data_IF_327099701218
#
_entry.id   IF_327099701218
#
_cell.length_a   1.000
_cell.length_b   1.000
_cell.length_c   1.000
_cell.angle_alpha   90.00
_cell.angle_beta   90.00
_cell.angle_gamma   90.00
#
_symmetry.space_group_name_H-M   'P 1'
#
loop_
_entity.id
_entity.type
_entity.pdbx_description
1 polymer ?
#
# COMPACT_ATOMS: atom_id res chain seq x y z
N UNK A 1 -11.63 -6.53 18.67
CA UNK A 1 -12.47 -7.75 18.21
C UNK A 1 -12.34 -7.55 16.87
N UNK A 2 -12.32 -6.35 15.86
CA UNK A 2 -12.22 -7.31 14.03
C UNK A 2 -11.07 -7.30 13.87
N UNK A 3 -9.75 -6.30 14.80
CA UNK A 3 -8.32 -6.90 14.27
C UNK A 3 -7.56 -8.23 14.81
N UNK A 4 -8.27 -9.22 15.67
CA UNK A 4 -7.79 -10.37 15.86
C UNK A 4 -9.02 -11.45 14.91
N UNK A 5 -9.93 -10.87 14.51
CA UNK A 5 -10.89 -11.79 13.05
C UNK A 5 -9.95 -11.52 11.70
N UNK A 6 -9.57 -10.29 11.47
CA UNK A 6 -8.66 -9.92 10.32
C UNK A 6 -7.36 -10.86 10.32
N UNK A 7 -6.82 -10.73 11.67
CA UNK A 7 -5.56 -12.07 12.09
C UNK A 7 -5.99 -13.14 11.76
N UNK A 8 -6.76 -13.54 12.21
CA UNK A 8 -7.04 -15.00 12.52
C UNK A 8 -7.81 -15.36 10.96
N UNK A 9 -8.66 -14.93 10.25
CA UNK A 9 -8.79 -15.00 8.90
C UNK A 9 -7.71 -15.04 7.79
N UNK A 10 -6.70 -14.36 8.24
CA UNK A 10 -5.44 -14.29 7.65
C UNK A 10 -4.36 -15.46 7.57
N UNK A 11 -4.33 -15.84 8.81
CA UNK A 11 -3.91 -16.89 9.54
C UNK A 11 -4.44 -18.31 8.97
N UNK A 12 -6.04 -18.19 8.80
CA UNK A 12 -6.81 -19.13 8.27
C UNK A 12 -6.65 -19.38 6.51
N UNK A 13 -6.48 -18.06 5.84
CA UNK A 13 -6.22 -17.77 4.48
C UNK A 13 -5.26 -18.15 4.06
N UNK A 14 -3.66 -18.64 4.67
CA UNK A 14 -2.50 -18.65 4.64
C UNK A 14 -2.22 -20.44 4.76
N UNK A 15 -3.67 -20.62 6.24
CA UNK A 15 -3.14 -21.92 6.09
C UNK A 15 -4.09 -23.34 5.63
N UNK A 16 -4.96 -22.68 4.85
CA UNK A 16 -5.90 -23.13 3.38
C UNK A 16 -5.64 -22.60 2.36
N UNK A 17 -4.65 -21.54 1.88
CA UNK A 17 -4.38 -21.42 0.88
C UNK A 17 -2.42 -22.09 0.70
N UNK A 18 -1.93 -22.03 1.50
CA UNK A 18 0.12 -22.17 1.31
C UNK A 18 0.02 -23.22 2.35
N UNK A 19 -0.50 -23.67 3.75
CA UNK A 19 0.01 -24.45 4.44
C UNK A 19 -0.60 -25.83 4.64
N UNK A 20 -1.75 -26.32 3.95
CA UNK A 20 -1.96 -27.83 3.45
C UNK A 20 -1.26 -28.53 2.82
N UNK A 21 -0.58 -27.71 2.03
CA UNK A 21 0.58 -28.64 0.99
C UNK A 21 -0.12 -29.00 0.22
N UNK A 22 0.80 -29.06 -1.15
CA UNK A 22 0.60 -29.09 -2.62
C UNK A 22 -0.78 -30.14 -2.31
N UNK A 23 -0.47 -31.43 -1.69
CA UNK A 23 -1.30 -32.66 -2.05
C UNK A 23 -2.65 -31.93 -2.04
N UNK A 24 -2.87 -31.52 -1.31
CA UNK A 24 -4.46 -30.79 -0.54
C UNK A 24 -5.21 -29.80 -1.16
N UNK A 25 -4.03 -28.73 -1.80
CA UNK A 25 -4.16 -28.03 -3.08
C UNK A 25 -4.47 -28.55 -4.31
N UNK A 26 -3.91 -29.73 -4.59
CA UNK A 26 -4.19 -30.30 -5.74
C UNK A 26 -5.75 -31.30 -5.86
N UNK A 27 -6.25 -31.96 -4.91
CA UNK A 27 -7.33 -32.35 -4.45
C UNK A 27 -8.62 -31.49 -4.10
N UNK A 28 -8.51 -30.17 -3.73
CA UNK A 28 -9.59 -29.35 -3.28
C UNK A 28 -10.14 -28.38 -4.54
N UNK A 29 -11.17 -28.24 -5.14
CA UNK A 29 -11.88 -27.79 -5.91
C UNK A 29 -11.72 -26.16 -5.80
N UNK A 30 -11.75 -25.50 -4.58
CA UNK A 30 -11.42 -24.34 -4.44
C UNK A 30 -10.04 -24.04 -4.84
N UNK A 31 -8.86 -24.77 -4.83
CA UNK A 31 -7.45 -24.45 -5.02
C UNK A 31 -7.58 -24.18 -6.52
N UNK A 32 -8.21 -25.28 -7.52
CA UNK A 32 -8.52 -25.29 -9.21
C UNK A 32 -8.62 -23.95 -9.40
N UNK A 33 -8.74 -22.97 -9.18
CA UNK A 33 -9.61 -21.97 -9.12
C UNK A 33 -8.46 -21.05 -9.22
N UNK A 34 -7.13 -21.08 -8.48
CA UNK A 34 -6.28 -20.26 -8.42
C UNK A 34 -5.18 -20.84 -9.04
N UNK A 35 -5.64 -20.84 -10.24
CA UNK A 35 -4.67 -20.91 -11.72
C UNK A 35 -3.38 -20.09 -12.45
N UNK A 36 -4.21 -18.69 -12.07
CA UNK A 36 -3.23 -17.72 -12.60
C UNK A 36 -1.83 -17.37 -11.20
N UNK A 37 -1.33 -17.21 -11.82
CA UNK A 37 0.06 -16.75 -11.26
C UNK A 37 -0.06 -15.03 -10.32
N UNK A 38 -1.14 -14.45 -10.76
CA UNK A 38 -1.51 -13.25 -10.26
C UNK A 38 -2.09 -13.78 -9.04
N UNK A 39 -3.27 -14.60 -8.80
CA UNK A 39 -3.77 -15.13 -8.16
C UNK A 39 -2.93 -15.27 -6.57
N UNK A 40 -2.07 -15.93 -6.78
CA UNK A 40 -0.81 -16.42 -5.90
C UNK A 40 -0.03 -15.24 -5.75
N UNK A 41 0.09 -14.50 -6.08
CA UNK A 41 1.05 -13.29 -6.47
C UNK A 41 0.40 -12.20 -5.14
N UNK A 42 -0.70 -12.35 -5.66
CA UNK A 42 -1.76 -11.05 -5.13
C UNK A 42 -2.13 -11.54 -3.62
N UNK A 43 -2.16 -13.21 -3.64
CA UNK A 43 -2.46 -13.64 -1.87
C UNK A 43 -1.21 -13.37 -0.88
N UNK A 44 -0.39 -13.74 -1.32
CA UNK A 44 0.94 -13.34 -0.76
C UNK A 44 1.50 -12.45 -0.81
N UNK A 45 1.81 -11.20 -1.62
CA UNK A 45 2.18 -10.07 -1.12
C UNK A 45 1.13 -9.30 -0.28
N UNK A 46 -0.42 -9.48 -0.52
CA UNK A 46 -1.16 -8.92 0.73
C UNK A 46 -0.90 -9.29 2.06
N UNK A 47 -1.04 -11.09 1.87
CA UNK A 47 -0.63 -11.78 3.66
C UNK A 47 1.04 -11.01 3.97
N UNK A 48 1.81 -11.01 3.18
CA UNK A 48 2.73 -10.79 3.97
C UNK A 48 3.14 -8.91 3.75
N UNK A 49 1.98 -8.44 3.63
CA UNK A 49 1.64 -7.18 3.69
C UNK A 49 1.09 -6.62 4.90
N UNK A 50 0.19 -7.41 5.59
CA UNK A 50 -0.69 -7.35 6.80
C UNK A 50 0.27 -7.86 8.21
N UNK A 51 1.28 -8.95 7.51
CA UNK A 51 2.16 -9.75 8.46
C UNK A 51 3.04 -8.17 9.19
N UNK A 52 4.10 -7.44 8.18
CA UNK A 52 4.52 -6.86 7.92
C UNK A 52 4.25 -5.29 8.42
N UNK A 53 2.92 -4.90 8.52
CA UNK A 53 2.01 -3.80 9.13
C UNK A 53 1.71 -4.32 10.56
N UNK A 54 1.62 -5.15 10.88
CA UNK A 54 1.44 -5.70 12.37
C UNK A 54 2.57 -5.65 13.02
N UNK A 55 3.96 -6.17 12.52
CA UNK A 55 5.14 -6.09 13.02
C UNK A 55 5.70 -5.00 12.85
N UNK A 56 5.42 -4.28 12.30
CA UNK A 56 5.46 -2.48 12.79
C UNK A 56 4.70 -1.55 13.62
N UNK A 57 3.27 -1.67 13.63
CA UNK A 57 2.49 -1.20 14.69
C UNK A 57 2.58 -1.93 16.31
N UNK A 58 2.67 -2.95 16.06
CA UNK A 58 3.00 -3.55 17.62
C UNK A 58 4.40 -3.71 17.90
N UNK A 59 5.50 -3.55 16.93
CA UNK A 59 7.12 -3.65 17.08
C UNK A 59 7.34 -4.82 17.83
N UNK A 60 6.93 -6.00 17.06
CA UNK A 60 7.04 -7.23 17.23
C UNK A 60 8.31 -7.10 16.90
N UNK A 61 9.06 -8.14 18.14
CA UNK A 61 10.33 -8.95 17.39
C UNK A 61 12.03 -7.86 17.78
N UNK A 62 12.35 -8.39 17.45
CA UNK A 62 13.62 -7.72 16.58
C UNK A 62 13.73 -6.93 15.12
N UNK A 63 12.93 -7.78 14.53
CA UNK A 63 12.82 -6.89 13.10
C UNK A 63 11.60 -6.12 13.20
N UNK A 64 10.70 -5.71 13.93
CA UNK A 64 9.45 -4.79 13.87
C UNK A 64 10.11 -3.96 14.32
N UNK A 65 10.98 -3.84 15.13
CA UNK A 65 11.75 -2.57 16.17
C UNK A 65 12.65 -1.87 15.51
N UNK A 66 13.70 -2.74 14.40
CA UNK A 66 14.62 -2.48 13.51
C UNK A 66 14.29 -1.24 12.50
N UNK A 67 15.31 -0.24 12.93
CA UNK A 67 15.07 0.80 11.72
C UNK A 67 14.25 0.84 10.06
N UNK A 68 15.83 -0.47 9.53
CA UNK A 68 15.69 -0.42 8.29
C UNK A 68 13.89 -1.21 8.13
N UNK A 69 13.43 -1.14 8.55
CA UNK A 69 11.96 -2.21 8.34
C UNK A 69 10.78 -1.46 8.34
N UNK A 70 11.29 -0.16 9.04
CA UNK A 70 10.30 0.82 8.51
C UNK A 70 9.70 1.42 6.78
N UNK A 71 11.50 1.02 5.64
CA UNK A 71 10.94 0.94 4.72
C UNK A 71 9.90 -0.54 3.96
N UNK A 72 9.87 -1.73 4.87
CA UNK A 72 8.74 -2.66 4.43
C UNK A 72 7.40 -2.07 3.77
N UNK A 73 6.99 -1.24 4.22
CA UNK A 73 5.53 -0.58 3.77
C UNK A 73 5.89 -0.42 2.05
N UNK A 74 6.92 1.00 2.14
CA UNK A 74 7.35 0.92 0.90
C UNK A 74 7.58 -0.45 -0.43
N UNK A 75 8.13 -1.31 0.40
CA UNK A 75 8.48 -2.40 -0.78
C UNK A 75 7.62 -3.15 -1.13
N UNK A 76 6.74 -3.83 -0.27
CA UNK A 76 5.49 -4.53 -0.08
C UNK A 76 4.43 -3.77 -1.29
N UNK A 77 4.12 -2.21 -0.78
CA UNK A 77 3.29 -2.00 -1.78
C UNK A 77 4.04 -1.31 -3.03
N UNK A 78 4.92 -1.36 -3.68
CA UNK A 78 6.09 -1.31 -4.72
C UNK A 78 5.79 -2.47 -5.49
N UNK A 79 5.65 -3.68 -4.68
CA UNK A 79 5.36 -4.60 -4.97
C UNK A 79 4.31 -5.34 -5.95
N UNK A 80 3.00 -4.66 -4.83
CA UNK A 80 1.62 -5.03 -5.49
C UNK A 80 1.54 -4.11 -6.20
N UNK A 81 2.16 -3.31 -6.78
CA UNK A 81 1.72 -2.55 -7.89
C UNK A 81 3.01 -2.62 -9.11
N UNK A 82 3.61 -3.48 -8.89
CA UNK A 82 4.54 -4.32 -9.75
C UNK A 82 3.72 -5.39 -10.35
N UNK A 83 2.82 -6.36 -9.65
CA UNK A 83 1.99 -7.13 -10.19
C UNK A 83 0.97 -6.65 -11.11
N UNK A 84 0.49 -5.52 -10.67
CA UNK A 84 -0.68 -5.08 -11.58
C UNK A 84 0.16 -4.37 -12.73
N UNK A 85 1.28 -3.99 -12.49
CA UNK A 85 1.70 -2.98 -13.81
C UNK A 85 2.45 -4.44 -15.34
N UNK A 86 2.49 -5.54 -14.55
CA UNK A 86 3.12 -7.06 -14.87
C UNK A 86 1.78 -7.36 -16.46
N UNK A 87 0.76 -7.14 -14.98
CA UNK A 87 -0.48 -7.91 -15.59
C UNK A 87 -1.28 -6.76 -16.52
N UNK A 88 -0.88 -5.76 -16.73
CA UNK A 88 -1.55 -4.48 -17.59
C UNK A 88 -0.54 -4.88 -19.07
N UNK A 89 0.42 -5.03 -18.95
CA UNK A 89 1.85 -4.73 -19.78
C UNK A 89 1.34 -6.30 -20.48
N UNK A 90 0.94 -7.26 -19.45
CA UNK A 90 0.67 -8.84 -20.06
C UNK A 90 -0.56 -8.59 -21.12
N UNK A 91 -1.52 -7.87 -20.92
CA UNK A 91 -2.98 -8.09 -21.59
C UNK A 91 -2.64 -7.14 -22.63
N UNK A 92 -1.55 -5.93 -22.90
CA UNK A 92 -1.18 -5.29 -24.12
C UNK A 92 -0.36 -6.39 -24.79
N UNK A 93 0.36 -6.74 -24.80
CA UNK A 93 0.87 -7.42 -25.36
C UNK A 93 1.09 -8.84 -25.86
N UNK A 94 -0.29 -9.22 -25.18
CA UNK A 94 -1.10 -10.77 -25.84
C UNK A 94 -2.10 -10.82 -26.83
N UNK A 95 -2.48 -9.14 -26.89
CA UNK A 95 -3.83 -8.79 -27.80
C UNK A 95 -3.99 -7.84 -27.99
N UNK A 96 -2.70 -6.76 -28.78
CA UNK A 96 -2.84 -5.43 -29.22
C UNK A 96 -3.66 -5.06 -29.99
N UNK A 97 -4.78 -4.35 -29.81
CA UNK A 97 -5.40 -3.61 -30.42
C UNK A 97 -7.21 -5.13 -30.74
N UNK A 98 -6.83 -5.68 -30.00
CA UNK A 98 -8.10 -7.06 -30.33
C UNK A 98 -8.06 -7.57 -28.93
N UNK A 99 -8.96 -8.65 -28.60
CA UNK A 99 -9.34 -8.98 -27.36
C UNK A 99 -8.69 -10.51 -27.22
N UNK A 100 -8.33 -10.76 -25.51
CA UNK A 100 -7.91 -12.58 -25.46
C UNK A 100 -8.78 -12.93 -23.90
N UNK A 101 -8.82 -13.83 -23.66
CA UNK A 101 -9.48 -14.74 -22.73
C UNK A 101 -8.38 -14.96 -21.71
N UNK A 102 -8.73 -14.65 -20.60
CA UNK A 102 -7.66 -15.00 -19.63
C UNK A 102 -8.03 -16.49 -19.17
N UNK A 103 -6.96 -16.78 -18.17
CA UNK A 103 -7.12 -17.54 -17.75
C UNK A 103 -8.39 -18.37 -16.47
N UNK A 104 -9.33 -17.32 -16.66
CA UNK A 104 -10.62 -17.39 -15.97
C UNK A 104 -11.96 -16.94 -16.79
N UNK A 105 -11.74 -17.02 -17.64
CA UNK A 105 -12.53 -17.28 -19.06
C UNK A 105 -13.18 -16.00 -19.17
N UNK A 106 -12.52 -14.86 -18.67
CA UNK A 106 -13.05 -13.50 -18.86
C UNK A 106 -12.14 -12.54 -20.13
N UNK A 107 -13.01 -11.91 -20.87
CA UNK A 107 -12.53 -11.43 -22.25
C UNK A 107 -12.22 -9.80 -22.04
N UNK A 108 -10.70 -9.90 -22.55
CA UNK A 108 -9.79 -8.64 -21.97
C UNK A 108 -9.66 -7.56 -23.03
N UNK A 109 -9.83 -6.86 -22.91
CA UNK A 109 -8.90 -5.93 -24.69
C UNK A 109 -7.66 -5.67 -24.14
N UNK A 110 -6.94 -6.23 -25.01
CA UNK A 110 -5.19 -5.08 -24.96
C UNK A 110 -5.00 -4.15 -25.42
N UNK A 111 -4.27 -2.84 -25.24
CA UNK A 111 -3.75 -1.82 -25.93
C UNK A 111 -3.27 -0.59 -25.58
N UNK A 112 -3.49 0.11 -26.05
CA UNK A 112 -2.37 1.79 -25.40
C UNK A 112 -3.09 2.02 -24.20
N UNK A 113 -4.50 1.63 -23.77
CA UNK A 113 -4.91 1.78 -22.46
C UNK A 113 -4.37 0.66 -21.36
N UNK A 114 -4.01 -0.47 -21.14
CA UNK A 114 -2.99 -1.00 -20.59
C UNK A 114 -1.52 -0.53 -20.52
N UNK A 115 -0.76 -0.32 -21.79
CA UNK A 115 0.45 0.38 -21.52
C UNK A 115 0.85 1.87 -20.78
N UNK A 116 -0.94 2.71 -20.48
CA UNK A 116 -0.50 3.74 -20.39
C UNK A 116 -1.07 3.85 -18.75
N UNK A 117 -1.88 2.41 -18.62
CA UNK A 117 -2.21 2.04 -17.05
C UNK A 117 -0.48 1.86 -16.65
N UNK A 118 -0.37 1.12 -17.22
CA UNK A 118 1.47 0.18 -16.86
C UNK A 118 2.44 1.55 -16.20
N UNK A 119 2.45 1.83 -17.14
CA UNK A 119 2.98 3.66 -17.13
C UNK A 119 2.87 4.48 -15.65
N UNK A 120 1.79 4.59 -15.61
CA UNK A 120 0.84 5.40 -14.48
C UNK A 120 1.50 4.72 -12.94
N UNK A 121 1.46 3.50 -13.01
CA UNK A 121 1.76 2.13 -11.82
C UNK A 121 3.28 2.44 -11.76
N UNK A 122 3.91 2.57 -12.67
CA UNK A 122 5.70 2.48 -12.70
C UNK A 122 5.51 3.96 -11.78
N UNK A 123 4.84 5.39 -12.36
CA UNK A 123 5.37 6.70 -11.71
C UNK A 123 4.49 6.46 -10.25
N UNK A 124 3.51 5.95 -10.00
CA UNK A 124 3.08 5.72 -8.80
C UNK A 124 3.87 5.45 -7.92
N UNK A 125 4.71 4.55 -8.06
CA UNK A 125 5.76 4.00 -6.94
C UNK A 125 7.22 5.55 -7.11
N UNK A 126 7.16 5.73 -8.16
CA UNK A 126 7.70 7.26 -7.49
C UNK A 126 7.29 8.06 -6.73
N UNK A 127 5.73 8.21 -6.59
CA UNK A 127 5.17 9.46 -5.44
C UNK A 127 5.22 8.71 -4.49
N UNK A 128 5.54 7.91 -3.97
CA UNK A 128 5.83 7.32 -2.37
C UNK A 128 6.92 8.09 -1.54
N UNK A 129 6.74 8.74 -0.82
CA UNK A 129 7.68 9.41 -0.53
C UNK A 129 7.92 8.78 1.46
N UNK A 130 8.87 9.89 2.15
CA UNK A 130 8.94 9.65 3.27
C UNK A 130 8.89 7.97 3.54
N UNK A 131 9.87 6.90 2.95
CA UNK A 131 10.09 5.82 3.44
C UNK A 131 10.32 5.27 4.58
N UNK A 132 11.47 6.33 5.41
CA UNK A 132 11.57 5.73 6.69
C UNK A 132 11.01 6.52 7.91
N UNK A 133 9.78 7.49 7.16
CA UNK A 133 8.55 8.14 8.55
C UNK A 133 7.57 7.61 8.10
N UNK A 134 7.17 5.80 9.14
CA UNK A 134 6.04 5.43 9.27
C UNK A 134 6.63 5.40 10.73
N UNK A 135 5.22 4.72 11.36
CA UNK A 135 4.97 5.17 13.08
C UNK A 135 3.76 4.39 13.30
N UNK A 136 4.19 3.67 14.84
CA UNK A 136 3.09 3.34 15.39
C UNK A 136 2.14 4.50 16.04
N UNK A 137 0.91 4.20 15.99
CA UNK A 137 -0.17 5.13 16.47
C UNK A 137 -0.19 5.10 18.60
N UNK A 138 -0.21 6.04 19.33
CA UNK A 138 0.08 5.92 20.58
C UNK A 138 -0.86 4.63 21.07
N UNK A 139 -1.82 4.90 20.72
CA UNK A 139 -2.96 3.65 21.05
C UNK A 139 -2.74 2.35 20.80
N UNK A 140 -1.34 2.28 19.59
CA UNK A 140 -0.99 0.95 19.10
C UNK A 140 -2.40 0.22 17.85
N UNK A 141 -3.33 1.28 17.66
CA UNK A 141 -4.03 0.88 16.76
C UNK A 141 -3.94 0.63 15.25
N UNK A 142 -3.04 1.67 14.58
CA UNK A 142 -2.61 2.00 13.73
C UNK A 142 -0.99 1.88 13.37
N UNK A 143 -0.91 1.60 12.10
CA UNK A 143 0.70 2.32 11.63
C UNK A 143 0.31 3.49 10.58
N UNK A 144 0.96 4.58 10.95
CA UNK A 144 0.63 5.80 10.42
C UNK A 144 1.72 5.84 9.16
N UNK A 145 1.59 6.49 7.66
CA UNK A 145 2.65 7.08 7.30
C UNK A 145 2.49 8.32 7.01
N UNK A 146 2.79 9.27 7.57
CA UNK A 146 1.96 10.80 7.46
C UNK A 146 2.63 11.11 6.18
N UNK A 147 3.50 11.02 5.37
CA UNK A 147 3.71 11.68 4.12
C UNK A 147 2.98 10.95 3.29
N UNK A 148 2.16 9.80 3.53
CA UNK A 148 1.78 9.49 2.14
C UNK A 148 -0.08 10.29 2.27
N UNK A 149 0.28 11.53 1.66
CA UNK A 149 -1.17 12.38 1.65
C UNK A 149 -2.25 11.93 0.93
N UNK A 150 -3.25 13.02 0.45
CA UNK A 150 -4.19 13.22 -0.50
C UNK A 150 -3.57 12.98 -1.87
N UNK A 151 -2.34 13.43 -1.64
CA UNK A 151 -1.44 13.28 -3.54
C UNK A 151 -1.19 11.89 -4.14
N UNK A 152 -0.61 11.54 -3.19
CA UNK A 152 -0.16 10.21 -3.05
C UNK A 152 -1.62 9.26 -3.52
N UNK A 153 -2.69 9.56 -2.37
CA UNK A 153 -3.59 8.74 -2.74
C UNK A 153 -4.84 9.09 -3.57
N UNK A 154 -4.94 9.81 -4.13
CA UNK A 154 -5.92 10.12 -5.20
C UNK A 154 -5.02 9.59 -6.16
N UNK A 155 -3.90 10.10 -6.46
CA UNK A 155 -2.76 9.45 -7.99
C UNK A 155 -3.11 7.58 -7.56
N UNK A 156 -2.69 7.16 -6.80
CA UNK A 156 -3.11 5.65 -6.50
C UNK A 156 -4.52 5.44 -6.78
N UNK A 157 -5.84 5.73 -6.45
CA UNK A 157 -7.15 5.26 -6.32
C UNK A 157 -7.35 5.46 -8.25
N UNK A 158 -6.85 6.51 -8.40
CA UNK A 158 -7.17 6.37 -10.24
C UNK A 158 -6.50 5.04 -10.57
N UNK A 159 -5.00 5.39 -11.08
CA UNK A 159 -4.31 4.39 -11.04
C UNK A 159 -5.06 2.90 -10.79
N UNK A 160 -5.21 2.61 -9.84
CA UNK A 160 -5.62 1.11 -9.29
C UNK A 160 -7.52 0.83 -9.60
N UNK A 161 -7.73 1.66 -9.92
CA UNK A 161 -8.91 1.84 -10.48
C UNK A 161 -9.13 1.17 -12.11
N UNK A 162 -8.23 2.45 -12.62
CA UNK A 162 -7.90 2.04 -14.18
C UNK A 162 -7.83 0.60 -14.44
N UNK A 163 -6.33 0.11 -13.26
CA UNK A 163 -6.13 -0.89 -13.48
C UNK A 163 -7.19 -1.94 -12.99
N UNK A 164 -8.19 -2.09 -12.54
CA UNK A 164 -9.16 -3.08 -12.17
C UNK A 164 -10.24 -3.15 -13.47
N UNK A 165 -10.72 -1.40 -13.86
CA UNK A 165 -11.52 -1.49 -14.68
C UNK A 165 -11.04 -2.32 -16.14
N UNK A 166 -9.56 -2.49 -16.36
CA UNK A 166 -9.44 -3.38 -17.69
C UNK A 166 -9.13 -4.53 -17.46
N UNK A 167 -8.34 -4.80 -16.22
CA UNK A 167 -8.12 -6.56 -16.00
C UNK A 167 -8.91 -6.81 -15.20
N UNK A 168 -9.52 -6.70 -14.26
CA UNK A 168 -10.33 -7.02 -13.50
C UNK A 168 -12.30 -6.75 -14.06
N UNK A 169 -12.82 -6.69 -14.82
CA UNK A 169 -14.02 -5.93 -15.61
C UNK A 169 -15.02 -6.75 -14.68
N UNK A 170 -15.18 -7.90 -14.67
CA UNK A 170 -16.17 -8.21 -13.59
C UNK A 170 -16.61 -8.13 -12.41
N UNK A 171 -15.68 -7.59 -11.56
CA UNK A 171 -15.50 -6.68 -10.34
C UNK A 171 -14.29 -5.80 -9.82
N UNK A 172 -14.61 -4.64 -11.34
CA UNK A 172 -13.90 -3.62 -10.81
C UNK A 172 -14.86 -2.81 -10.16
N UNK A 173 -16.33 -2.28 -9.80
CA UNK A 173 -16.68 -1.84 -9.04
C UNK A 173 -16.62 -2.09 -7.50
N UNK A 174 -16.71 -3.09 -7.31
CA UNK A 174 -16.43 -3.48 -5.57
C UNK A 174 -15.02 -3.50 -5.40
N UNK A 175 -14.30 -4.08 -6.18
CA UNK A 175 -12.15 -4.18 -5.90
C UNK A 175 -11.74 -2.88 -6.09
N UNK A 176 -12.37 -2.00 -7.52
CA UNK A 176 -11.32 -1.13 -7.69
C UNK A 176 -12.12 0.05 -7.33
N UNK A 177 -13.40 0.27 -7.07
CA UNK A 177 -14.37 1.62 -6.42
C UNK A 177 -14.41 1.68 -5.31
N UNK A 178 -15.38 0.21 -4.52
CA UNK A 178 -15.62 0.71 -3.22
C UNK A 178 -14.80 0.36 -2.04
N UNK A 179 -13.44 -0.55 -2.39
CA UNK A 179 -12.48 -1.20 -1.84
C UNK A 179 -11.49 -0.18 -1.49
N UNK A 180 -11.48 0.72 -2.76
CA UNK A 180 -10.57 1.99 -2.56
C UNK A 180 -10.84 2.89 -1.76
N UNK A 181 -12.57 3.41 -2.15
CA UNK A 181 -13.64 4.56 -1.57
C UNK A 181 -13.45 4.25 -0.49
N UNK A 182 -13.39 3.10 0.53
CA UNK A 182 -13.25 2.73 1.92
C UNK A 182 -12.24 3.63 2.50
N UNK A 183 -10.94 2.88 2.24
CA UNK A 183 -9.72 3.46 3.12
C UNK A 183 -9.65 5.22 2.95
N UNK A 184 -9.79 5.31 1.78
CA UNK A 184 -9.52 6.89 1.23
C UNK A 184 -10.73 7.89 1.76
N UNK A 185 -11.74 7.18 2.45
CA UNK A 185 -13.04 7.97 3.16
C UNK A 185 -12.47 8.13 4.24
N UNK A 186 -12.16 6.92 5.00
CA UNK A 186 -11.32 6.80 6.37
C UNK A 186 -10.20 7.71 7.11
N UNK A 187 -9.11 7.60 5.48
CA UNK A 187 -7.96 8.77 5.36
C UNK A 187 -8.51 10.24 5.52
N UNK A 188 -9.05 10.36 5.00
CA UNK A 188 -9.44 12.32 4.98
C UNK A 188 -10.50 12.49 6.05
N UNK A 189 -11.65 11.67 6.88
CA UNK A 189 -12.28 11.94 7.83
C UNK A 189 -11.98 12.03 9.29
N UNK A 190 -11.09 10.97 9.25
CA UNK A 190 -10.85 10.68 10.97
C UNK A 190 -9.58 9.78 11.18
N UNK A 191 -9.07 9.25 10.08
CA UNK A 191 -8.11 7.62 10.03
C UNK A 191 -6.46 8.94 9.12
N UNK A 192 -6.26 9.84 9.39
CA UNK A 192 -5.25 10.70 9.05
C UNK A 192 -3.91 9.43 8.68
N UNK A 193 -3.09 9.25 8.24
CA UNK A 193 -1.50 8.57 8.11
C UNK A 193 -2.04 7.39 7.96
N UNK A 194 -3.12 6.81 8.53
CA UNK A 194 -3.56 5.34 8.25
C UNK A 194 -4.16 5.03 6.52
N UNK A 195 -3.84 5.20 5.92
CA UNK A 195 -5.16 5.00 4.79
C UNK A 195 -4.18 3.66 3.87
N UNK A 196 -2.91 3.12 4.15
CA UNK A 196 -2.15 2.10 3.35
C UNK A 196 -2.45 0.89 4.32
N UNK A 197 -2.55 1.18 5.29
CA UNK A 197 -3.33 0.46 6.58
C UNK A 197 -4.63 -0.51 6.18
N UNK A 198 -5.29 0.96 6.08
CA UNK A 198 -6.90 0.29 5.67
C UNK A 198 -6.43 -0.05 4.04
N UNK A 199 -6.03 0.19 3.42
CA UNK A 199 -5.95 0.16 2.17
C UNK A 199 -5.26 -1.91 1.85
N UNK A 200 -4.27 -1.80 2.60
CA UNK A 200 -3.88 -3.38 2.93
C UNK A 200 -5.23 -4.27 3.63
N UNK A 201 -5.69 -3.53 4.63
CA UNK A 201 -6.89 -4.64 4.98
C UNK A 201 -8.13 -5.13 4.14
N UNK A 202 -8.81 -4.08 3.11
CA UNK A 202 -9.80 -4.08 1.98
C UNK A 202 -9.41 -4.78 1.22
N UNK A 203 -7.52 -5.14 0.70
CA UNK A 203 -7.46 -5.92 -0.16
C UNK A 203 -7.16 -6.88 0.28
N UNK A 204 -6.78 -6.90 1.28
CA UNK A 204 -6.98 -9.01 1.71
C UNK A 204 -8.59 -9.18 2.00
N UNK A 205 -9.20 -8.37 2.18
CA UNK A 205 -10.73 -9.00 2.29
C UNK A 205 -10.49 -9.35 0.76
N UNK A 206 -10.90 -9.23 0.14
CA UNK A 206 -10.75 -8.90 -1.38
C UNK A 206 -9.61 -10.11 -1.69
N UNK A 207 -8.94 -10.40 -1.64
CA UNK A 207 -8.13 -11.70 -1.54
C UNK A 207 -8.69 -13.07 -1.11
N UNK A 208 -9.68 -12.87 0.42
CA UNK A 208 -10.37 -13.55 0.51
C UNK A 208 -11.67 -14.45 -0.46
N UNK A 209 -11.79 -13.43 -0.98
CA UNK A 209 -13.18 -14.06 -0.84
C UNK A 209 -13.23 -13.75 -2.66
N UNK A 210 -12.42 -12.77 -3.46
CA UNK A 210 -12.56 -13.22 -5.35
C UNK A 210 -11.48 -13.62 -5.41
N UNK A 211 -9.97 -13.89 -5.04
CA UNK A 211 -8.75 -14.20 -5.40
C UNK A 211 -8.52 -15.69 -5.04
N UNK A 212 -9.27 -15.75 -3.85
CA UNK A 212 -9.31 -17.68 -3.46
C UNK A 212 -10.27 -18.41 -3.81
N UNK A 213 -11.41 -17.78 -4.40
CA UNK A 213 -12.41 -18.05 -4.75
C UNK A 213 -13.16 -16.89 -6.02
N UNK A 214 -12.25 -17.05 -7.40
CA UNK A 214 -12.62 -16.46 -8.29
C UNK A 214 -14.21 -16.57 -9.21
N UNK A 215 -14.97 -17.49 -9.03
CA UNK A 215 -16.38 -17.48 -8.82
C UNK A 215 -17.14 -17.01 -8.04
N UNK A 216 -16.97 -16.80 -7.13
CA UNK A 216 -17.17 -15.55 -5.94
C UNK A 216 -17.75 -13.85 -6.60
N UNK A 217 -16.47 -13.32 -7.17
CA UNK A 217 -16.40 -12.44 -8.35
C UNK A 217 -16.95 -12.33 -9.76
N UNK A 218 -16.77 -13.56 -10.49
CA UNK A 218 -17.20 -13.88 -12.07
C UNK A 218 -18.55 -14.13 -12.43
N UNK A 219 -18.97 -15.29 -11.35
CA UNK A 219 -20.00 -16.10 -11.34
C UNK A 219 -21.32 -15.81 -10.97
N UNK A 220 -21.39 -15.41 -9.83
CA UNK A 220 -21.80 -15.35 -8.94
C UNK A 220 -23.32 -13.83 -9.02
N UNK A 221 -24.25 -13.76 -8.59
CA UNK A 221 -24.71 -12.46 -8.64
C UNK A 221 -24.49 -10.82 -7.93
N UNK A 222 -22.66 -11.20 -7.30
CA UNK A 222 -22.09 -9.81 -7.07
C UNK A 222 -21.20 -9.53 -8.04
N UNK A 223 -20.85 -10.33 -9.47
CA UNK A 223 -20.38 -10.00 -10.22
C UNK A 223 -21.27 -8.80 -11.05
N UNK A 224 -20.23 -7.93 -11.56
CA UNK A 224 -20.81 -6.61 -11.56
C UNK A 224 -19.71 -5.75 -13.22
N UNK A 225 -20.33 -6.47 -14.03
CA UNK A 225 -19.33 -5.43 -15.37
C UNK A 225 -19.03 -4.31 -15.43
N UNK A 226 -17.81 -4.53 -15.63
CA UNK A 226 -17.16 -2.42 -15.96
C UNK A 226 -17.85 -2.84 -17.91
N UNK A 227 -17.99 -1.63 -18.39
CA UNK A 227 -18.24 -1.30 -19.57
C UNK A 227 -16.80 -1.67 -20.15
N UNK A 228 -17.08 -2.96 -20.98
CA UNK A 228 -16.17 -3.19 -21.65
C UNK A 228 -15.31 -2.59 -23.46
N UNK A 229 -15.25 -1.42 -23.28
CA UNK A 229 -15.05 -0.55 -24.13
C UNK A 229 -13.68 0.08 -24.31
N UNK A 230 -13.13 0.01 -25.83
CA UNK A 230 -11.70 0.34 -25.67
C UNK A 230 -11.41 2.16 -25.80
N UNK A 231 -12.37 2.84 -26.13
CA UNK A 231 -12.38 4.09 -25.62
C UNK A 231 -12.58 4.53 -24.30
N UNK A 232 -13.23 4.13 -23.45
CA UNK A 232 -13.51 4.12 -22.37
C UNK A 232 -12.30 4.02 -21.43
N UNK A 233 -11.95 2.70 -21.88
CA UNK A 233 -10.46 2.12 -21.05
C UNK A 233 -9.74 3.32 -21.34
N UNK A 234 -9.70 3.56 -22.69
CA UNK A 234 -8.58 4.38 -22.89
C UNK A 234 -8.84 5.84 -22.37
N UNK A 235 -9.55 6.33 -21.96
CA UNK A 235 -10.13 7.68 -21.21
C UNK A 235 -10.06 7.39 -19.95
N UNK A 236 -9.79 5.94 -19.38
CA UNK A 236 -9.89 6.26 -17.63
C UNK A 236 -8.54 6.12 -17.72
N UNK A 237 -7.30 5.44 -18.38
CA UNK A 237 -6.01 5.25 -18.66
C UNK A 237 -5.27 6.44 -18.67
N UNK A 238 -5.98 7.26 -19.61
CA UNK A 238 -5.33 8.91 -19.58
C UNK A 238 -5.67 9.23 -18.29
N UNK A 239 -6.79 9.88 -17.92
CA UNK A 239 -6.74 10.31 -16.47
C UNK A 239 -5.82 9.67 -15.50
N UNK A 240 -5.55 8.23 -14.97
CA UNK A 240 -4.76 7.89 -14.13
C UNK A 240 -3.46 7.88 -14.58
N UNK A 241 -2.90 8.58 -15.75
CA UNK A 241 -1.24 8.79 -16.16
C UNK A 241 -1.58 10.38 -15.63
N UNK A 242 -2.53 11.24 -16.09
CA UNK A 242 -2.30 12.46 -16.13
C UNK A 242 -2.15 12.71 -14.78
N UNK A 243 -3.27 12.19 -13.47
CA UNK A 243 -2.91 12.06 -12.04
C UNK A 243 -2.21 11.93 -11.64
N UNK A 244 -1.26 10.77 -11.95
CA UNK A 244 0.42 10.22 -11.59
C UNK A 244 1.29 11.06 -11.91
N UNK A 245 1.48 11.52 -13.25
CA UNK A 245 2.36 12.49 -13.81
C UNK A 245 2.17 13.82 -12.85
N UNK A 246 0.69 14.23 -12.66
CA UNK A 246 0.65 15.61 -11.95
C UNK A 246 1.36 15.37 -10.24
N UNK A 247 0.77 14.47 -10.06
CA UNK A 247 1.53 13.95 -8.53
C UNK A 247 3.07 13.83 -8.36
N UNK A 248 3.76 13.26 -9.21
CA UNK A 248 5.22 13.30 -9.43
C UNK A 248 5.73 14.69 -9.73
N UNK A 249 5.41 15.67 -10.82
CA UNK A 249 5.47 16.93 -10.56
C UNK A 249 5.32 17.69 -9.51
N UNK A 250 4.49 17.76 -8.63
CA UNK A 250 3.96 18.49 -7.54
C UNK A 250 5.01 17.73 -6.08
N UNK A 251 5.19 16.55 -6.14
CA UNK A 251 6.34 16.10 -5.09
C UNK A 251 7.42 16.85 -5.24
N UNK A 252 8.16 16.43 -6.96
CA UNK A 252 9.36 17.08 -7.04
C UNK A 252 9.95 18.35 -7.49
N UNK A 253 8.38 19.55 -7.31
CA UNK A 253 8.43 20.85 -7.09
C UNK A 253 8.19 20.87 -5.39
N UNK A 254 8.24 20.43 -4.65
CA UNK A 254 8.27 20.53 -3.29
C UNK A 254 9.54 20.14 -2.58
N UNK A 255 9.72 18.63 -3.02
CA UNK A 255 11.50 18.36 -2.58
C UNK A 255 12.41 19.41 -3.31
N UNK A 256 12.39 20.11 -4.40
CA UNK A 256 13.11 20.63 -4.88
C UNK A 256 13.25 21.81 -3.54
N UNK A 257 11.87 22.74 -3.73
CA UNK A 257 11.50 23.89 -2.81
C UNK A 257 12.34 23.54 -0.95
N UNK A 258 11.83 22.40 -0.53
CA UNK A 258 12.41 22.36 0.55
C UNK A 258 13.47 21.87 0.73
N UNK A 259 14.63 21.93 -0.58
CA UNK A 259 15.91 21.08 -0.41
C UNK A 259 15.58 19.47 -0.11
N UNK A 260 14.97 18.63 -0.39
CA UNK A 260 15.13 17.23 0.94
C UNK A 260 14.72 16.51 -0.58
N UNK A 261 15.62 14.98 -0.16
CA UNK A 261 15.30 14.07 -0.72
C UNK A 261 13.91 13.34 -0.58
N UNK A 262 12.99 13.12 -1.34
CA UNK A 262 11.63 12.34 -0.64
C UNK A 262 11.70 11.44 -0.30
N UNK A 263 12.72 10.47 -0.35
CA UNK A 263 12.48 8.94 -0.11
C UNK A 263 13.49 9.03 0.78
N UNK A 264 14.28 9.27 1.20
CA UNK A 264 14.83 9.77 2.86
C UNK A 264 14.24 10.49 3.73
N UNK A 265 13.64 11.91 3.39
CA UNK A 265 13.07 12.60 3.64
C UNK A 265 11.80 12.77 3.73
N UNK A 266 10.86 13.55 4.72
CA UNK A 266 9.43 13.91 4.60
C UNK A 266 8.89 15.31 3.31
N UNK A 267 8.12 15.24 2.56
CA UNK A 267 8.00 16.02 1.90
C UNK A 267 6.52 17.12 2.03
N UNK A 268 5.79 16.11 2.71
CA UNK A 268 4.35 16.90 3.14
C UNK A 268 4.30 17.28 4.53
N UNK A 269 5.79 17.81 5.12
CA UNK A 269 5.89 18.47 6.34
C UNK A 269 5.06 19.89 6.24
N UNK A 270 4.56 20.67 7.47
CA UNK A 270 3.61 21.08 7.62
C UNK A 270 2.43 21.62 6.99
N UNK A 271 1.87 20.45 6.29
CA UNK A 271 0.37 19.98 5.64
C UNK A 271 -0.29 19.74 6.72
N UNK A 272 -1.53 20.40 6.65
CA UNK A 272 -2.58 19.88 7.77
C UNK A 272 -2.68 18.47 8.27
N UNK A 273 -2.39 17.57 7.15
CA UNK A 273 -3.22 15.99 7.03
C UNK A 273 -1.51 15.68 7.68
N UNK A 274 -0.44 16.00 6.87
CA UNK A 274 0.63 15.46 7.97
C UNK A 274 0.60 15.54 9.36
N UNK A 275 0.67 17.13 9.50
CA UNK A 275 0.45 17.36 11.11
C UNK A 275 -0.57 16.40 12.10
N UNK A 276 -2.06 16.21 11.22
CA UNK A 276 -3.00 15.45 11.94
C UNK A 276 -2.89 14.03 11.97
N UNK A 277 -1.78 13.44 10.79
CA UNK A 277 -1.25 12.18 11.10
C UNK A 277 0.08 12.17 12.42
N UNK A 278 0.54 13.30 12.66
CA UNK A 278 1.27 13.00 13.70
C UNK A 278 1.32 13.71 14.72
N UNK A 279 0.04 13.85 14.88
CA UNK A 279 -0.63 13.76 16.05
C UNK A 279 -1.24 12.74 16.70
N UNK A 280 -1.27 11.65 16.50
CA UNK A 280 -1.69 10.42 16.88
C UNK A 280 -0.50 9.48 16.79
N UNK A 281 0.95 9.88 16.77
CA UNK A 281 1.66 9.44 16.97
C UNK A 281 2.38 9.15 18.09
N UNK A 282 2.62 7.69 18.66
CA UNK A 282 3.11 7.14 19.75
C UNK A 282 4.28 8.11 20.30
N UNK A 283 4.30 8.48 21.26
CA UNK A 283 5.91 9.47 22.04
C UNK A 283 6.86 9.10 21.47
N UNK A 284 7.85 9.68 21.36
CA UNK A 284 9.18 9.36 20.86
C UNK A 284 10.43 8.67 22.26
N UNK A 285 9.50 9.21 23.15
CA UNK A 285 10.13 9.23 24.46
C UNK A 285 9.55 7.59 25.21
N UNK A 286 8.65 7.07 24.35
CA UNK A 286 8.72 5.27 24.43
C UNK A 286 9.72 4.31 23.92
N UNK A 287 10.15 5.29 23.10
CA UNK A 287 11.32 4.10 21.74
C UNK A 287 12.82 4.80 22.46
N UNK A 288 12.71 5.97 22.90
CA UNK A 288 14.04 6.21 23.87
C UNK A 288 13.95 5.64 25.06
N UNK A 289 13.11 5.04 26.07
CA UNK A 289 13.13 4.59 27.37
C UNK A 289 13.34 2.66 26.89
N UNK A 290 13.12 2.50 25.21
CA UNK A 290 13.87 1.04 24.88
C UNK A 290 14.74 0.85 24.71
N UNK A 291 15.73 1.80 24.25
CA UNK A 291 17.45 2.01 23.82
C UNK A 291 17.92 2.11 25.07
N UNK A 292 19.15 2.00 25.51
CA UNK A 292 19.80 2.15 26.45
C UNK A 292 20.08 3.65 26.76
N UNK A 293 19.55 4.45 27.65
CA UNK A 293 19.10 5.71 27.57
C UNK A 293 20.53 6.62 27.89
N UNK A 294 21.25 6.88 26.94
CA UNK A 294 22.14 7.68 26.57
C UNK A 294 22.33 8.34 25.24
N UNK A 295 21.71 8.91 24.66
CA UNK A 295 21.89 9.66 23.23
C UNK A 295 22.43 11.09 23.83
N UNK A 296 23.30 11.37 23.18
CA UNK A 296 24.15 12.93 23.22
C UNK A 296 22.97 13.57 22.99
N UNK A 297 23.85 14.90 22.87
CA UNK A 297 22.79 15.85 21.90
C UNK A 297 23.55 15.91 20.37
N UNK A 298 25.07 15.21 20.08
CA UNK A 298 25.32 14.55 19.01
C UNK A 298 24.61 13.18 17.98
N UNK A 299 24.53 12.68 18.93
CA UNK A 299 24.15 11.71 18.74
C UNK A 299 22.53 11.57 18.25
N UNK A 300 21.44 12.55 18.69
CA UNK A 300 20.34 13.01 18.34
C UNK A 300 20.26 13.67 17.58
N UNK A 301 21.32 14.96 16.91
CA UNK A 301 21.84 15.59 15.48
C UNK A 301 21.82 14.91 14.53
N UNK A 302 22.53 13.31 14.36
CA UNK A 302 22.97 12.63 13.72
C UNK A 302 21.94 12.00 13.30
N UNK A 303 20.92 11.17 14.42
CA UNK A 303 19.58 10.70 14.29
C UNK A 303 18.98 11.56 13.41
N UNK A 304 18.78 12.51 13.72
CA UNK A 304 17.79 13.61 12.60
C UNK A 304 17.93 13.94 11.19
N UNK A 305 19.71 14.32 11.70
CA UNK A 305 19.95 14.22 10.08
C UNK A 305 19.94 13.14 9.18
N UNK A 306 20.05 11.82 9.92
CA UNK A 306 19.38 10.53 9.09
C UNK A 306 17.91 9.99 8.85
N UNK A 307 17.20 11.07 8.98
CA UNK A 307 15.57 10.91 9.49
C UNK A 307 15.51 9.17 10.36
N UNK A 308 15.79 9.35 11.31
CA UNK A 308 15.92 8.01 12.62
C UNK A 308 14.83 9.02 13.33
N UNK A 309 15.12 10.61 13.53
CA UNK A 309 14.46 11.14 14.67
C UNK A 309 13.87 12.36 13.48
N UNK A 310 12.53 12.32 14.17
CA UNK A 310 11.82 14.02 13.57
C UNK A 310 12.84 15.65 13.73
N UNK A 311 12.84 16.20 12.62
CA UNK A 311 13.88 17.24 13.33
C UNK A 311 13.32 18.23 13.86
N UNK A 312 14.15 18.77 14.91
CA UNK A 312 14.17 19.80 16.24
C UNK A 312 13.46 20.80 15.93
N UNK A 313 12.01 20.78 16.68
CA UNK A 313 11.54 21.90 16.66
C UNK A 313 9.99 21.78 15.67
N UNK A 314 10.00 20.24 15.45
CA UNK A 314 8.69 19.35 14.77
C UNK A 314 7.53 19.45 15.57
N UNK A 315 6.39 19.84 16.11
CA UNK A 315 5.37 19.80 16.58
C UNK A 315 4.64 18.37 17.59
N UNK A 316 4.97 18.62 18.92
CA UNK A 316 5.30 17.05 19.36
C UNK A 316 5.98 16.46 19.67
N UNK A 317 7.54 17.07 19.27
CA UNK A 317 8.78 16.17 19.82
C UNK A 317 9.62 17.41 20.78
N UNK A 318 9.63 16.63 22.31
CA UNK A 318 10.69 16.99 22.37
C UNK A 318 11.71 16.17 23.20
N UNK A 319 13.28 16.83 21.83
CA UNK A 319 14.15 15.63 22.58
C UNK A 319 15.02 16.10 24.68
N UNK A 320 15.06 15.84 25.03
CA UNK A 320 15.84 15.22 26.20
C UNK A 320 17.47 14.62 25.73
N UNK A 321 18.41 15.74 25.90
CA UNK A 321 19.39 14.85 26.15
C UNK A 321 20.51 14.83 27.17
N UNK A 322 20.34 13.60 27.50
CA UNK A 322 21.51 13.59 28.62
C UNK A 322 22.45 13.62 28.67
N UNK A 323 23.32 14.10 29.65
CA UNK A 323 24.47 14.86 29.63
C UNK A 323 25.21 13.06 30.53
N UNK A 324 25.80 12.80 29.51
CA UNK A 324 27.09 11.48 29.85
C UNK A 324 27.44 12.25 31.46
N UNK A 325 27.72 11.53 32.55
CA UNK A 325 28.58 11.97 33.38
C UNK A 325 29.56 11.33 33.33
N UNK A 326 31.11 11.99 33.01
CA UNK A 326 32.44 11.55 32.65
C UNK A 326 32.30 10.96 33.55
N UNK A 327 32.65 9.53 33.64
CA UNK A 327 33.46 8.54 34.74
C UNK A 327 34.62 8.41 34.36
#
# INVERSE_FOLDING_TARGET
GSEMCIRDSYFISIYVGAGMGAGWALTNPTYLHMNSWFHYAKVYAATAGCIGFMMLKYSWGKIGRSHWFKAFPFVIVAINILIAVVSDFESAFRAFGTTWVSTEGVTLYGGWHNVFNGIAGLINIFCMTGWWSVYASEDQTDMLWPDMTWVFIIAYDLWNFCYTYNCLPTHSWFCGFALLLAPTVAAFIWNKGGWIQNRAFTLSMWCMFCQMVPMFANDSVFAADSVNNPQVNLVVSLIALAANVAALAYIVYRSKKLGVNPYKQEVFVGTKDFQKAMERRADTAYLLETEPASATAAEIAEMVAYNELPATGTPGYVYVAVEKDEQ
#
